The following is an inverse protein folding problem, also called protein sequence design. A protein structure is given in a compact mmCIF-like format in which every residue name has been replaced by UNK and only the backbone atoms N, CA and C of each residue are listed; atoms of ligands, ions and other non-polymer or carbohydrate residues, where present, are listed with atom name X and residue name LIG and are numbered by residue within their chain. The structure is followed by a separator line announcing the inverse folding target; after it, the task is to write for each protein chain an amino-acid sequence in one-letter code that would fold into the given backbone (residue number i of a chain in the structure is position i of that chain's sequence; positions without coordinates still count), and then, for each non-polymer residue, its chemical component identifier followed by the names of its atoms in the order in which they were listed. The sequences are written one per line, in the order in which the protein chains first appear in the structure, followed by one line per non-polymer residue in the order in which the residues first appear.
data_IF_706251630425
#
_entry.id   IF_706251630425
#
_cell.length_a   1.000
_cell.length_b   1.000
_cell.length_c   1.000
_cell.angle_alpha   90.00
_cell.angle_beta   90.00
_cell.angle_gamma   90.00
#
_symmetry.space_group_name_H-M   'P 1'
#
loop_
_entity.id
_entity.type
_entity.pdbx_description
1 polymer ?
#
# COMPACT_ATOMS: atom_id res chain seq x y z
N UNK A 1 10.91 4.36 8.42
CA UNK A 1 11.76 4.49 9.79
C UNK A 1 11.45 5.33 10.81
N UNK A 2 10.80 6.45 10.33
CA UNK A 2 10.81 7.74 11.55
C UNK A 2 9.77 7.09 12.42
N UNK A 3 8.53 6.31 12.15
CA UNK A 3 7.46 5.96 13.21
C UNK A 3 8.26 4.32 14.20
N UNK A 4 9.24 3.91 13.43
CA UNK A 4 9.82 2.78 14.37
C UNK A 4 10.75 3.64 15.34
N UNK A 5 11.63 4.25 14.84
CA UNK A 5 12.68 5.31 15.36
C UNK A 5 11.84 5.81 16.38
N UNK A 6 10.80 6.37 16.33
CA UNK A 6 9.65 6.87 17.95
C UNK A 6 8.41 5.89 18.44
N UNK A 7 8.88 4.50 18.73
CA UNK A 7 8.26 3.51 19.38
C UNK A 7 7.14 3.56 18.57
N UNK A 8 6.55 3.67 17.56
CA UNK A 8 5.25 2.74 16.66
C UNK A 8 5.43 1.72 17.04
N UNK A 9 4.71 0.74 17.22
CA UNK A 9 4.34 -0.54 17.32
C UNK A 9 3.70 -1.19 16.08
N UNK A 10 3.51 -0.66 15.36
CA UNK A 10 3.50 -0.85 13.69
C UNK A 10 2.60 0.21 12.57
N UNK A 11 2.69 0.09 11.60
CA UNK A 11 2.19 0.52 10.28
C UNK A 11 1.30 -0.33 9.32
N UNK A 12 0.71 0.49 9.16
CA UNK A 12 -0.63 0.37 8.46
C UNK A 12 -1.00 0.84 7.13
N UNK A 13 -0.87 0.53 5.92
CA UNK A 13 -1.16 1.07 4.68
C UNK A 13 -2.86 1.44 4.88
N UNK A 14 -3.36 2.64 3.84
CA UNK A 14 -4.66 3.23 3.78
C UNK A 14 -5.27 1.64 2.62
N UNK A 15 -5.45 2.32 1.17
CA UNK A 15 -6.25 0.84 0.33
C UNK A 15 -5.07 -0.16 -0.19
N UNK A 16 -5.57 -1.36 -0.14
CA UNK A 16 -4.31 -2.46 -0.45
C UNK A 16 -4.20 -2.27 -1.84
N UNK A 17 -5.87 -2.05 -2.60
CA UNK A 17 -5.35 -1.49 -4.32
C UNK A 17 -6.32 -0.72 -4.26
N UNK A 18 -6.32 -0.14 -5.63
CA UNK A 18 -7.00 1.03 -6.24
C UNK A 18 -6.81 0.33 -8.05
N UNK A 19 -7.88 1.28 -8.84
CA UNK A 19 -7.74 1.50 -9.87
C UNK A 19 -6.24 2.23 -10.63
N UNK A 20 -6.57 1.99 -11.96
CA UNK A 20 -5.99 2.81 -12.52
C UNK A 20 -5.57 4.24 -12.53
N UNK A 21 -7.09 5.09 -11.85
CA UNK A 21 -7.40 6.61 -11.55
C UNK A 21 -7.21 7.02 -10.47
N UNK A 22 -7.16 5.68 -9.18
CA UNK A 22 -7.00 5.95 -7.79
C UNK A 22 -7.93 5.88 -7.01
N UNK A 23 -9.15 5.56 -7.90
CA UNK A 23 -10.29 4.64 -7.20
C UNK A 23 -10.77 3.23 -7.06
N UNK A 24 -12.26 2.87 -6.91
CA UNK A 24 -12.91 3.89 -7.00
C UNK A 24 -13.42 4.95 -5.63
N UNK A 25 -13.69 5.97 -5.50
CA UNK A 25 -14.66 7.27 -4.79
C UNK A 25 -15.60 8.00 -5.41
N UNK A 26 -16.77 7.95 -3.66
CA UNK A 26 -18.13 8.74 -3.96
C UNK A 26 -17.59 10.21 -3.95
N UNK A 27 -16.50 10.51 -3.28
CA UNK A 27 -16.38 11.97 -2.87
C UNK A 27 -15.22 12.75 -4.00
N UNK A 28 -14.67 11.40 -5.07
CA UNK A 28 -13.70 12.14 -5.84
C UNK A 28 -12.44 12.45 -5.37
N UNK A 29 -12.30 11.57 -4.20
CA UNK A 29 -10.89 11.80 -3.63
C UNK A 29 -9.97 10.82 -4.08
N UNK A 30 -9.08 10.76 -5.16
CA UNK A 30 -8.83 9.94 -5.74
C UNK A 30 -7.27 9.93 -5.20
N UNK A 31 -6.43 8.48 -4.94
CA UNK A 31 -5.48 8.61 -4.30
C UNK A 31 -4.39 7.28 -4.80
N UNK A 32 -3.15 7.12 -4.47
CA UNK A 32 -2.11 5.98 -4.63
C UNK A 32 -2.86 4.68 -4.07
N UNK A 33 -2.42 3.52 -4.47
CA UNK A 33 -1.95 2.44 -3.82
C UNK A 33 -0.82 1.74 -3.72
N UNK A 34 -0.11 0.66 -3.23
CA UNK A 34 0.38 -0.17 -3.35
C UNK A 34 0.12 -1.17 -4.54
N UNK A 35 -0.93 -1.40 -4.82
CA UNK A 35 -1.46 -2.09 -6.33
C UNK A 35 -2.38 -1.15 -6.67
N UNK A 36 -2.25 -1.35 -8.54
CA UNK A 36 -2.72 -0.84 -8.57
C UNK A 36 -3.50 -2.11 -9.98
N UNK A 37 -4.71 -1.96 -9.70
CA UNK A 37 -5.87 -3.10 -11.06
C UNK A 37 -6.37 -2.53 -12.15
N UNK A 38 -5.56 -2.86 -13.18
CA UNK A 38 -6.23 -2.76 -14.31
C UNK A 38 -7.37 -3.86 -14.83
N UNK A 39 -8.69 -4.18 -14.83
CA UNK A 39 -9.46 -4.76 -14.41
C UNK A 39 -9.53 -5.07 -16.09
N UNK A 40 -9.47 -4.30 -17.51
CA UNK A 40 -9.55 -4.30 -18.85
C UNK A 40 -8.66 -5.18 -19.35
N UNK A 41 -7.92 -5.57 -19.00
CA UNK A 41 -6.59 -6.06 -18.70
C UNK A 41 -6.32 -7.47 -18.31
N UNK A 42 -7.05 -7.52 -16.86
CA UNK A 42 -7.37 -8.68 -16.05
C UNK A 42 -5.88 -8.75 -15.04
N UNK A 43 -5.32 -7.63 -15.04
CA UNK A 43 -3.75 -7.65 -14.71
C UNK A 43 -3.42 -6.83 -13.47
N UNK A 44 -2.76 -6.86 -12.60
CA UNK A 44 -1.89 -5.83 -11.69
C UNK A 44 -0.88 -5.41 -11.51
N UNK A 45 -0.25 -3.88 -10.91
CA UNK A 45 0.75 -3.17 -11.53
C UNK A 45 1.53 -3.45 -9.70
N UNK A 46 2.48 -3.86 -9.33
CA UNK A 46 3.11 -4.01 -7.82
C UNK A 46 3.69 -2.59 -8.05
N UNK A 47 3.73 -1.29 -7.42
CA UNK A 47 3.94 0.01 -6.77
C UNK A 47 5.42 -0.30 -6.47
N UNK A 48 5.92 0.66 -6.77
CA UNK A 48 7.91 0.80 -5.65
C UNK A 48 7.65 0.68 -3.95
N UNK A 49 6.06 1.65 -3.56
CA UNK A 49 5.96 1.65 -2.44
C UNK A 49 5.25 0.07 -2.04
N UNK A 50 4.64 -0.57 -3.15
CA UNK A 50 4.59 -2.75 -2.32
C UNK A 50 5.98 -2.84 -2.03
N UNK A 51 7.07 -2.60 -2.64
CA UNK A 51 7.92 -3.20 -2.42
C UNK A 51 9.32 -2.69 -1.34
N UNK A 52 8.88 -1.64 -1.14
CA UNK A 52 9.48 -0.48 0.39
C UNK A 52 8.67 -1.40 1.19
N UNK A 53 7.63 -1.22 1.72
CA UNK A 53 6.76 -2.03 2.34
C UNK A 53 6.96 -3.64 3.50
N UNK A 54 7.12 -4.41 1.50
CA UNK A 54 7.92 -5.81 1.69
C UNK A 54 9.27 -5.69 2.52
N UNK A 55 10.05 -4.84 2.76
CA UNK A 55 11.06 -4.73 3.08
C UNK A 55 11.04 -4.73 4.52
N UNK A 56 9.83 -4.19 5.30
CA UNK A 56 9.31 -4.35 6.68
C UNK A 56 8.57 -5.76 6.81
N UNK A 57 7.49 -5.62 6.34
CA UNK A 57 6.21 -6.71 6.73
C UNK A 57 6.80 -8.44 6.26
N UNK A 58 7.49 -8.16 5.68
CA UNK A 58 8.50 -9.64 5.28
C UNK A 58 9.39 -9.68 6.31
N UNK A 59 9.97 -9.47 6.79
CA UNK A 59 11.35 -9.30 7.78
C UNK A 59 11.36 -9.22 9.15
N UNK A 60 9.93 -8.10 9.46
CA UNK A 60 9.77 -8.44 10.51
C UNK A 60 8.53 -8.52 11.19
N UNK A 61 8.81 -9.91 12.40
CA UNK A 61 7.32 -10.31 12.47
C UNK A 61 6.89 -9.59 13.60
N UNK A 62 5.38 -10.18 13.99
CA UNK A 62 4.88 -9.89 15.04
C UNK A 62 5.77 -10.45 16.04
N UNK A 63 5.78 -9.28 17.40
CA UNK A 63 6.35 -9.27 18.74
C UNK A 63 8.18 -9.09 18.22
N UNK A 64 8.63 -8.64 17.40
CA UNK A 64 10.06 -8.04 16.60
C UNK A 64 10.38 -6.70 17.70
#
# INVERSE_FOLDING_TARGET
LQDLNNFVGGWTDWNMALDLTGGPTWVGNFLDSPIIVNKTADEFYKQPTHYAMTHFSRFLRPGA
#
